data_IF_977636250150
#
_entry.id   IF_977636250150
#
_cell.length_a   1.000
_cell.length_b   1.000
_cell.length_c   1.000
_cell.angle_alpha   90.00
_cell.angle_beta   90.00
_cell.angle_gamma   90.00
#
_symmetry.space_group_name_H-M   'P 1'
#
loop_
_entity.id
_entity.type
_entity.pdbx_description
1 polymer ?
#
# COMPACT_ATOMS: atom_id res chain seq x y z
N UNK A 1 -3.15 -23.15 19.56
CA UNK A 1 -3.79 -22.83 18.64
C UNK A 1 -5.18 -22.04 19.01
N UNK A 2 -6.47 -21.98 19.79
CA UNK A 2 -7.46 -21.24 19.74
C UNK A 2 -6.95 -19.90 20.01
N UNK A 3 -5.77 -19.38 20.72
CA UNK A 3 -5.39 -18.16 21.29
C UNK A 3 -5.04 -17.94 20.00
N UNK A 4 -4.30 -17.95 19.14
CA UNK A 4 -3.36 -17.46 17.87
C UNK A 4 -4.58 -17.58 17.09
N UNK A 5 -5.46 -18.02 16.59
CA UNK A 5 -6.73 -17.89 15.87
C UNK A 5 -7.84 -16.75 16.22
N UNK A 6 -7.94 -16.87 17.77
CA UNK A 6 -8.93 -15.63 18.28
C UNK A 6 -7.83 -14.30 18.18
N UNK A 7 -6.98 -14.16 17.96
CA UNK A 7 -5.92 -13.00 17.89
C UNK A 7 -5.76 -12.77 16.32
N UNK A 8 -5.52 -13.36 15.28
CA UNK A 8 -5.85 -13.31 14.43
C UNK A 8 -7.33 -12.79 13.72
N UNK A 9 -8.40 -12.90 14.55
CA UNK A 9 -9.75 -12.86 13.94
C UNK A 9 -9.74 -11.32 14.86
N UNK A 10 -9.26 -10.78 15.95
CA UNK A 10 -9.02 -9.74 16.67
C UNK A 10 -8.52 -8.58 15.84
N UNK A 11 -6.88 -8.71 14.95
CA UNK A 11 -5.97 -8.24 14.37
C UNK A 11 -7.14 -7.94 13.08
N UNK A 12 -7.49 -8.86 11.89
CA UNK A 12 -8.19 -8.67 11.00
C UNK A 12 -9.41 -7.67 11.24
N UNK A 13 -10.41 -7.87 12.35
CA UNK A 13 -11.37 -7.50 13.07
C UNK A 13 -10.93 -5.31 12.87
N UNK A 14 -9.64 -5.34 13.35
CA UNK A 14 -9.38 -4.18 13.40
C UNK A 14 -8.49 -3.34 12.12
N UNK A 15 -8.03 -3.97 11.80
CA UNK A 15 -7.27 -3.31 10.02
C UNK A 15 -8.72 -3.41 9.26
N UNK A 16 -9.57 -4.12 9.40
CA UNK A 16 -10.98 -3.96 8.70
C UNK A 16 -11.41 -2.38 9.45
N UNK A 17 -11.29 -2.20 10.48
CA UNK A 17 -12.25 -1.35 10.94
C UNK A 17 -11.34 0.34 10.29
N UNK A 18 -9.92 0.00 10.50
CA UNK A 18 -8.48 1.12 10.69
C UNK A 18 -9.03 1.42 8.72
N UNK A 19 -8.70 0.54 7.82
CA UNK A 19 -9.50 0.21 6.44
C UNK A 19 -10.73 1.19 5.99
N UNK A 20 -11.08 0.91 7.15
CA UNK A 20 -13.06 2.11 6.60
C UNK A 20 -13.06 3.00 7.56
N UNK A 21 -11.97 3.05 8.31
CA UNK A 21 -11.84 5.10 8.22
C UNK A 21 -11.07 5.31 7.96
N UNK A 22 -10.03 4.80 7.25
CA UNK A 22 -9.28 5.48 6.17
C UNK A 22 -9.94 5.31 4.98
N UNK A 23 -11.14 4.85 4.74
CA UNK A 23 -12.24 4.68 2.95
C UNK A 23 -12.96 6.13 3.42
N UNK A 24 -13.45 6.31 4.28
CA UNK A 24 -14.33 7.35 4.48
C UNK A 24 -13.65 8.86 4.46
N UNK A 25 -12.39 8.92 4.38
CA UNK A 25 -12.15 9.98 3.95
C UNK A 25 -11.45 11.42 5.49
N UNK A 26 -11.75 10.45 6.44
CA UNK A 26 -11.57 11.46 7.64
C UNK A 26 -10.36 11.81 8.32
N UNK A 27 -9.11 12.33 7.12
CA UNK A 27 -7.57 12.72 7.22
C UNK A 27 -6.99 10.93 6.74
N UNK A 28 -6.19 10.73 5.72
CA UNK A 28 -5.30 9.76 5.36
C UNK A 28 -4.26 10.52 6.50
N UNK A 29 -4.25 10.45 7.72
CA UNK A 29 -3.41 10.98 8.47
C UNK A 29 -1.90 9.85 8.30
N UNK A 30 -0.81 9.99 8.09
CA UNK A 30 0.19 9.17 7.99
C UNK A 30 0.73 8.74 9.36
N UNK A 31 -0.04 8.41 10.44
CA UNK A 31 0.06 7.67 11.63
C UNK A 31 -0.62 6.60 11.56
N UNK A 32 -1.96 6.83 11.19
CA UNK A 32 -2.75 5.72 10.69
C UNK A 32 -2.93 4.85 9.54
N UNK A 33 -1.88 5.01 8.37
CA UNK A 33 -1.34 4.07 7.46
C UNK A 33 -0.01 3.51 8.13
N UNK A 34 0.89 4.25 8.96
CA UNK A 34 1.86 3.80 9.31
C UNK A 34 1.26 2.41 10.98
N UNK A 35 0.06 2.92 11.15
CA UNK A 35 -0.96 1.48 12.43
C UNK A 35 -1.21 0.30 11.71
N UNK A 36 -1.82 0.85 10.47
CA UNK A 36 -2.22 -0.41 9.60
C UNK A 36 -1.46 -1.44 9.08
N UNK A 37 -0.04 -0.76 8.71
CA UNK A 37 0.96 -1.59 7.67
C UNK A 37 1.39 -2.08 9.06
N UNK A 38 2.02 -1.54 10.14
CA UNK A 38 2.10 -2.44 11.62
C UNK A 38 1.39 -3.60 11.96
N UNK A 39 -0.13 -3.41 12.08
CA UNK A 39 -1.16 -3.92 12.76
C UNK A 39 -1.00 -5.80 11.25
N UNK A 40 -0.88 -5.35 9.87
CA UNK A 40 -0.77 -6.23 8.91
C UNK A 40 0.55 -7.09 8.97
N UNK A 41 1.09 -6.40 9.28
CA UNK A 41 3.04 -6.64 9.37
C UNK A 41 2.64 -7.99 10.88
N UNK A 42 1.96 -7.55 11.89
CA UNK A 42 1.48 -8.75 12.86
C UNK A 42 0.86 -9.50 12.58
N UNK A 43 -0.58 -9.38 11.71
CA UNK A 43 -1.07 -10.16 11.23
C UNK A 43 -0.50 -11.62 10.35
N UNK A 44 0.64 -11.11 9.37
CA UNK A 44 1.08 -11.92 8.91
C UNK A 44 2.10 -12.71 9.94
N UNK A 45 2.65 -12.31 10.45
CA UNK A 45 3.50 -13.51 11.60
C UNK A 45 2.60 -14.26 12.11
N UNK A 46 1.29 -13.36 12.88
CA UNK A 46 0.21 -14.21 13.41
C UNK A 46 -0.31 -15.72 12.74
N UNK A 47 -0.53 -15.56 11.34
CA UNK A 47 -1.03 -16.34 10.71
C UNK A 47 0.12 -17.16 10.09
N UNK A 48 1.75 -17.25 10.01
CA UNK A 48 2.61 -17.63 9.89
C UNK A 48 2.45 -18.56 11.60
N UNK A 49 2.95 -18.06 12.66
CA UNK A 49 2.68 -18.67 13.98
C UNK A 49 1.60 -19.95 13.53
N UNK A 50 0.66 -19.50 13.33
CA UNK A 50 -0.79 -20.56 13.22
C UNK A 50 -0.55 -21.50 12.25
N UNK A 51 0.16 -21.51 11.42
CA UNK A 51 0.30 -22.51 10.04
C UNK A 51 1.40 -23.24 10.93
N UNK A 52 2.70 -23.00 11.31
CA UNK A 52 3.45 -23.70 12.02
C UNK A 52 2.68 -24.55 13.25
N UNK A 53 1.75 -24.74 13.84
CA UNK A 53 1.16 -24.78 14.95
C UNK A 53 -0.24 -26.37 13.91
N UNK A 54 -0.24 -25.73 13.18
CA UNK A 54 -1.41 -26.44 12.52
C UNK A 54 -0.37 -27.77 11.90
N UNK A 55 0.73 -27.23 11.47
CA UNK A 55 1.39 -28.68 10.87
C UNK A 55 2.02 -29.34 11.99
N UNK A 56 1.79 -29.44 13.39
CA UNK A 56 2.72 -29.92 14.37
C UNK A 56 1.32 -30.45 14.87
N UNK A 57 0.00 -30.40 14.49
CA UNK A 57 -0.82 -30.86 15.42
C UNK A 57 -1.13 -32.28 14.57
N UNK A 58 -1.49 -33.09 15.62
CA UNK A 58 -1.62 -34.64 15.61
C UNK A 58 -2.67 -34.85 15.32
N UNK A 59 -4.22 -34.54 15.29
CA UNK A 59 -5.11 -35.02 14.92
C UNK A 59 -5.55 -34.40 13.47
N UNK A 60 -5.55 -35.20 12.60
CA UNK A 60 -6.44 -35.12 11.63
C UNK A 60 -7.39 -33.94 10.47
N UNK A 61 -8.29 -34.35 11.67
CA UNK A 61 -9.63 -33.42 11.63
C UNK A 61 -9.30 -32.25 12.25
N UNK A 62 -8.51 -31.44 12.96
CA UNK A 62 -8.16 -30.08 13.23
C UNK A 62 -7.27 -29.88 12.23
N UNK A 63 -5.97 -30.65 12.03
CA UNK A 63 -5.29 -29.98 11.30
C UNK A 63 -5.89 -29.53 9.47
N UNK A 64 -6.51 -30.70 9.10
CA UNK A 64 -7.33 -29.90 7.91
C UNK A 64 -8.28 -28.53 8.43
N UNK A 65 -9.01 -28.44 8.89
CA UNK A 65 -9.81 -27.26 9.99
C UNK A 65 -8.67 -26.33 10.19
N UNK A 66 -7.60 -26.25 10.32
CA UNK A 66 -6.25 -25.05 10.71
C UNK A 66 -5.79 -24.75 9.45
N UNK A 67 -5.48 -25.63 8.48
CA UNK A 67 -5.00 -25.17 7.21
C UNK A 67 -6.52 -24.90 6.49
N UNK A 68 -7.46 -24.66 6.53
CA UNK A 68 -8.62 -23.77 5.46
C UNK A 68 -8.96 -22.36 6.39
N UNK A 69 -8.58 -22.50 8.17
CA UNK A 69 -8.54 -21.37 8.46
C UNK A 69 -7.51 -19.97 7.97
N UNK A 70 -5.93 -20.83 8.13
CA UNK A 70 -4.50 -20.55 7.54
C UNK A 70 -5.10 -19.78 5.93
N UNK A 71 -5.75 -20.59 4.76
CA UNK A 71 -6.21 -19.98 3.90
C UNK A 71 -7.17 -19.15 3.91
N UNK A 72 -8.13 -19.16 4.26
CA UNK A 72 -9.27 -17.71 5.09
C UNK A 72 -8.44 -16.24 5.14
N UNK A 73 -7.17 -16.92 6.30
CA UNK A 73 -6.51 -15.72 6.51
C UNK A 73 -5.67 -14.84 5.68
N UNK A 74 -5.10 -15.60 4.65
CA UNK A 74 -3.94 -15.20 3.77
C UNK A 74 -4.60 -14.30 2.72
N UNK A 75 -5.72 -14.92 2.13
CA UNK A 75 -6.65 -14.09 1.25
C UNK A 75 -7.57 -12.93 1.81
N UNK A 76 -7.36 -13.27 3.04
CA UNK A 76 -8.59 -11.82 3.73
C UNK A 76 -7.14 -10.72 3.75
N UNK A 77 -5.53 -11.61 4.34
CA UNK A 77 -4.54 -10.66 3.92
C UNK A 77 -4.30 -9.82 2.91
N UNK A 78 -4.27 -10.66 1.72
CA UNK A 78 -4.21 -10.28 0.37
C UNK A 78 -5.42 -8.80 0.02
N UNK A 79 -6.41 -9.13 0.41
CA UNK A 79 -7.31 -8.36 0.10
C UNK A 79 -7.43 -7.10 1.04
N UNK A 80 -7.06 -6.78 2.11
CA UNK A 80 -6.55 -5.89 3.21
C UNK A 80 -5.21 -5.10 2.22
N UNK A 81 -4.30 -5.53 1.86
CA UNK A 81 -3.67 -4.91 1.25
C UNK A 81 -3.55 -4.39 -0.11
N UNK A 82 -4.81 -4.99 -0.55
CA UNK A 82 -5.28 -4.68 -2.35
C UNK A 82 -6.05 -3.42 -2.05
N UNK A 83 -6.81 -2.81 -0.27
CA UNK A 83 -7.47 -2.11 -0.64
C UNK A 83 -7.11 -1.04 0.31
N UNK A 84 -5.78 -1.06 0.71
CA UNK A 84 -4.97 -0.17 1.89
C UNK A 84 -4.50 0.43 0.33
N UNK A 85 -4.21 -0.36 -1.08
CA UNK A 85 -3.59 -0.03 -2.33
C UNK A 85 -4.61 1.27 -2.73
N UNK A 86 -5.69 0.68 -3.27
CA UNK A 86 -6.87 1.56 -4.10
C UNK A 86 -7.09 2.87 -3.09
N UNK A 87 -7.14 2.77 -1.79
CA UNK A 87 -7.84 4.36 -0.98
C UNK A 87 -5.96 5.03 -0.74
N UNK A 88 -5.18 4.49 -0.92
CA UNK A 88 -3.77 5.12 -1.70
C UNK A 88 -3.90 5.92 -2.65
N UNK A 89 -4.51 4.89 -4.02
CA UNK A 89 -4.17 5.79 -4.63
C UNK A 89 -5.34 6.30 -5.30
N UNK A 90 -6.48 6.38 -4.59
CA UNK A 90 -7.44 7.68 -4.82
C UNK A 90 -6.89 9.19 -3.79
N UNK A 91 -6.66 9.01 -2.66
CA UNK A 91 -5.88 9.92 -2.29
C UNK A 91 -4.92 11.07 -3.09
N UNK A 92 -4.17 10.06 -3.90
CA UNK A 92 -3.20 11.01 -4.76
C UNK A 92 -3.74 11.31 -5.77
N UNK A 93 -4.63 10.43 -6.44
CA UNK A 93 -5.87 11.31 -7.31
C UNK A 93 -6.24 12.41 -6.89
N UNK A 94 -7.26 12.14 -5.75
CA UNK A 94 -7.37 13.68 -4.97
C UNK A 94 -6.55 14.38 -5.06
N UNK A 95 -5.29 14.23 -3.87
CA UNK A 95 -4.52 15.45 -4.83
C UNK A 95 -3.68 15.77 -5.64
N UNK A 96 -3.25 15.27 -6.42
CA UNK A 96 -3.07 15.63 -7.72
C UNK A 96 -4.17 16.33 -8.70
N UNK A 97 -4.93 16.20 -8.55
CA UNK A 97 -6.57 16.79 -9.23
C UNK A 97 -6.91 18.09 -7.92
N UNK A 98 -6.76 18.26 -6.95
CA UNK A 98 -6.84 19.32 -6.13
C UNK A 98 -5.55 20.44 -6.90
N UNK A 99 -4.25 20.25 -6.75
CA UNK A 99 -3.09 20.71 -7.19
C UNK A 99 -3.41 21.19 -8.47
N UNK A 100 -4.08 20.70 -9.32
CA UNK A 100 -4.04 20.31 -11.05
C UNK A 100 -5.36 21.81 -10.89
N UNK A 101 -5.85 21.41 -9.78
CA UNK A 101 -7.56 22.77 -9.83
C UNK A 101 -6.99 23.76 -9.26
N UNK A 102 -6.09 23.76 -8.05
CA UNK A 102 -5.44 24.84 -7.83
C UNK A 102 -4.60 25.86 -8.69
N UNK A 103 -3.92 25.45 -9.45
CA UNK A 103 -2.86 25.64 -10.82
C UNK A 103 -3.99 25.96 -11.86
N UNK A 104 -5.14 25.47 -11.94
CA UNK A 104 -6.19 25.99 -13.11
C UNK A 104 -7.25 27.30 -12.76
N UNK A 105 -7.39 26.97 -11.23
CA UNK A 105 -8.17 27.70 -10.47
C UNK A 105 -8.04 28.94 -10.49
N UNK A 106 -6.26 29.39 -10.16
CA UNK A 106 -6.10 30.97 -10.27
C UNK A 106 -6.18 31.77 -11.25
N UNK A 107 -7.67 31.56 -11.73
CA UNK A 107 -8.09 32.59 -12.82
C UNK A 107 -9.80 32.86 -12.63
N UNK A 108 -9.78 33.14 -10.97
CA UNK A 108 -11.32 34.41 -11.59
C UNK A 108 -10.24 35.79 -12.50
N UNK A 109 -10.61 36.75 -13.21
CA UNK A 109 -10.09 37.60 -14.21
C UNK A 109 -9.45 38.70 -13.31
N UNK A 110 -8.55 39.34 -13.88
CA UNK A 110 -7.98 40.72 -13.16
C UNK A 110 -6.86 40.80 -11.98
N UNK A 111 -5.81 39.70 -12.00
CA UNK A 111 -4.60 40.32 -11.69
C UNK A 111 -3.73 41.08 -13.18
N UNK A 112 -3.84 42.20 -12.88
CA UNK A 112 -2.81 42.89 -13.87
C UNK A 112 -1.51 42.96 -13.84
N UNK A 113 -1.55 41.05 -13.75
CA UNK A 113 -0.09 40.98 -14.47
C UNK A 113 0.13 40.99 -15.74
N UNK A 114 1.28 42.21 -16.42
CA UNK A 114 1.26 41.81 -17.82
C UNK A 114 1.81 40.24 -17.98
N UNK A 115 0.95 39.63 -19.35
CA UNK A 115 1.71 38.48 -19.54
C UNK A 115 2.58 38.81 -20.39
N UNK A 116 3.57 39.60 -20.17
CA UNK A 116 5.04 39.87 -21.16
C UNK A 116 5.75 40.94 -20.06
N UNK A 117 6.81 40.53 -19.22
CA UNK A 117 7.73 41.27 -18.55
C UNK A 117 8.07 42.75 -19.90
N UNK A 118 8.10 42.58 -20.81
CA UNK A 118 8.50 43.82 -21.28
C UNK A 118 7.13 44.33 -22.13
N UNK A 119 6.14 44.33 -21.58
CA UNK A 119 4.64 45.00 -22.24
C UNK A 119 4.71 46.53 -21.91
N UNK A 120 5.06 46.87 -20.98
CA UNK A 120 5.33 48.04 -20.42
C UNK A 120 6.67 48.93 -21.47
N UNK A 121 6.98 48.65 -22.50
CA UNK A 121 8.40 48.90 -23.64
C UNK A 121 7.92 49.11 -24.88
N UNK A 122 6.84 48.95 -24.73
CA UNK A 122 6.30 49.72 -26.25
C UNK A 122 6.04 51.12 -26.18
N UNK A 123 7.71 52.27 -26.76
CA UNK A 123 7.43 52.90 -27.68
C UNK A 123 7.20 54.23 -27.14
N UNK A 124 8.36 55.42 -26.90
CA UNK A 124 7.61 56.89 -27.10
C UNK A 124 7.53 56.90 -28.51
N UNK A 125 6.17 57.08 -28.24
CA UNK A 125 5.78 57.80 -30.16
C UNK A 125 6.03 59.26 -29.80
N UNK A 126 6.72 59.90 -30.35
CA UNK A 126 7.26 60.68 -30.57
C UNK A 126 6.76 61.81 -30.98
N UNK A 127 6.02 62.94 -30.20
CA UNK A 127 5.04 64.38 -30.68
C UNK A 127 6.08 65.28 -31.05
N UNK A 128 6.52 66.00 -31.83
CA UNK A 128 6.93 67.01 -32.62
C UNK A 128 6.18 68.18 -31.56
N UNK A 129 6.65 69.21 -30.72
CA UNK A 129 5.94 70.68 -30.59
C UNK A 129 6.32 70.87 -29.21
N UNK A 130 6.84 72.00 -29.06
CA UNK A 130 7.00 73.19 -27.63
C UNK A 130 7.87 73.17 -26.90
N UNK A 131 8.17 74.43 -26.90
CA UNK A 131 9.43 74.82 -26.05
C UNK A 131 9.02 74.71 -24.74
N UNK A 132 10.26 74.63 -23.96
CA UNK A 132 10.67 75.89 -22.72
C UNK A 132 11.26 75.19 -21.36
N UNK A 133 12.39 76.04 -20.80
CA UNK A 133 12.91 75.93 -19.66
C UNK A 133 13.45 74.69 -18.64
N UNK A 134 14.51 74.28 -18.04
CA UNK A 134 15.36 75.15 -17.39
C UNK A 134 14.89 74.97 -15.73
N UNK A 135 15.32 74.08 -15.20
CA UNK A 135 15.55 74.10 -13.45
C UNK A 135 13.87 73.84 -13.21
N UNK A 136 14.49 72.35 -12.45
CA UNK A 136 13.05 71.28 -11.12
C UNK A 136 13.96 70.50 -11.13
N UNK A 137 14.64 70.37 -10.12
CA UNK A 137 14.67 69.04 -9.68
C UNK A 137 13.90 68.24 -9.05
N UNK A 138 12.63 67.08 -9.71
CA UNK A 138 11.45 66.55 -9.50
C UNK A 138 11.83 64.80 -9.34
N UNK A 139 11.15 64.35 -8.34
CA UNK A 139 11.42 62.81 -7.85
C UNK A 139 10.94 61.71 -9.23
N UNK A 140 11.57 61.56 -10.07
CA UNK A 140 11.12 60.86 -11.60
C UNK A 140 11.83 59.33 -11.07
N UNK A 141 12.21 58.83 -9.90
CA UNK A 141 12.57 57.26 -10.13
C UNK A 141 12.21 56.58 -9.24
N UNK A 142 11.08 57.13 -8.72
CA UNK A 142 9.85 55.92 -7.53
C UNK A 142 9.68 54.58 -8.59
N UNK A 143 9.23 54.63 -9.35
CA UNK A 143 8.46 53.48 -10.48
C UNK A 143 9.97 52.57 -10.44
N UNK A 144 11.15 53.15 -10.95
CA UNK A 144 12.07 52.00 -11.21
C UNK A 144 12.41 51.24 -10.06
N UNK A 145 12.91 51.55 -8.76
CA UNK A 145 12.72 51.10 -7.33
C UNK A 145 11.65 50.18 -6.98
N UNK A 146 10.63 50.51 -7.08
CA UNK A 146 9.18 49.03 -6.90
C UNK A 146 9.25 48.53 -8.01
N UNK A 147 9.74 48.48 -9.20
CA UNK A 147 9.91 47.50 -10.23
C UNK A 147 11.33 46.50 -9.54
N UNK A 148 12.40 46.87 -9.21
CA UNK A 148 13.67 46.60 -8.61
C UNK A 148 13.44 45.27 -7.61
N UNK A 149 12.51 46.01 -6.35
CA UNK A 149 12.28 45.62 -5.27
C UNK A 149 11.30 44.35 -5.57
N UNK A 150 9.54 44.26 -6.20
CA UNK A 150 9.15 43.80 -6.86
C UNK A 150 9.67 42.27 -7.40
N UNK A 151 10.60 42.47 -8.25
CA UNK A 151 11.31 41.41 -9.13
C UNK A 151 12.33 40.54 -8.36
N UNK A 152 12.93 41.25 -7.02
CA UNK A 152 13.56 40.67 -5.80
C UNK A 152 13.32 39.87 -5.76
N UNK A 153 11.94 40.32 -4.31
CA UNK A 153 10.68 39.64 -3.59
C UNK A 153 10.45 38.69 -4.49
N UNK A 154 9.90 38.43 -6.20
CA UNK A 154 9.03 37.36 -6.90
C UNK A 154 10.48 36.37 -7.23
N UNK A 155 11.67 36.88 -7.28
CA UNK A 155 12.67 35.46 -7.40
C UNK A 155 13.24 35.10 -6.14
N UNK A 156 13.03 35.51 -4.51
CA UNK A 156 13.45 34.94 -3.20
C UNK A 156 11.84 34.04 -3.12
N UNK A 157 10.84 34.45 -3.53
CA UNK A 157 9.48 33.68 -3.62
C UNK A 157 9.52 32.42 -4.83
N UNK A 158 9.85 32.55 -5.74
CA UNK A 158 10.18 31.42 -6.67
C UNK A 158 11.17 30.27 -5.87
N UNK A 159 12.54 30.95 -5.58
CA UNK A 159 13.38 30.14 -5.14
C UNK A 159 12.67 28.87 -4.05
N UNK A 160 12.56 29.66 -3.43
CA UNK A 160 11.86 28.72 -2.25
C UNK A 160 10.25 27.93 -2.11
N UNK A 161 9.77 28.41 -3.17
CA UNK A 161 8.88 27.34 -3.77
C UNK A 161 9.48 26.00 -4.55
N UNK A 162 10.77 26.55 -5.56
CA UNK A 162 11.03 25.69 -6.42
C UNK A 162 11.96 24.25 -5.50
N UNK A 163 12.81 24.85 -4.89
CA UNK A 163 13.26 24.32 -3.54
C UNK A 163 12.14 23.22 -2.69
N UNK A 164 11.51 23.69 -2.11
CA UNK A 164 10.11 22.93 -1.78
C UNK A 164 9.45 21.85 -2.47
N UNK A 165 9.72 22.27 -4.39
CA UNK A 165 9.06 21.47 -5.28
C UNK A 165 9.99 20.48 -5.18
N UNK A 166 11.14 20.57 -5.89
CA UNK A 166 12.30 19.78 -5.28
C UNK A 166 12.89 18.39 -4.59
N UNK A 167 12.47 19.03 -3.24
CA UNK A 167 12.60 18.22 -2.28
C UNK A 167 11.42 17.12 -2.07
N UNK A 168 10.16 17.98 -2.82
CA UNK A 168 9.09 16.89 -2.50
C UNK A 168 8.97 15.81 -3.74
N UNK A 169 9.80 16.36 -4.72
CA UNK A 169 9.96 15.81 -5.60
C UNK A 169 10.80 14.59 -5.76
N UNK A 170 12.16 15.04 -4.80
CA UNK A 170 12.93 13.64 -4.69
C UNK A 170 12.72 12.83 -3.53
N UNK A 171 11.38 12.97 -2.68
CA UNK A 171 11.03 11.92 -1.93
C UNK A 171 10.04 11.54 -2.94
N UNK A 172 9.21 11.68 -3.21
CA UNK A 172 8.54 11.33 -4.29
C UNK A 172 9.00 10.02 -5.40
N UNK A 173 10.29 10.32 -5.77
CA UNK A 173 11.39 9.79 -6.96
C UNK A 173 12.15 8.46 -5.63
N UNK A 174 12.24 9.01 -4.99
CA UNK A 174 13.07 8.23 -3.69
C UNK A 174 11.86 7.12 -3.34
N UNK A 175 10.62 7.22 -3.09
CA UNK A 175 9.37 6.54 -2.85
C UNK A 175 9.14 5.48 -3.94
N UNK A 176 9.20 6.45 -5.15
CA UNK A 176 9.35 5.25 -6.65
C UNK A 176 9.77 4.23 -6.73
N UNK A 177 11.53 4.59 -6.49
CA UNK A 177 12.21 3.39 -6.08
C UNK A 177 12.39 2.56 -5.73
N UNK A 178 12.13 2.59 -4.31
CA UNK A 178 12.09 1.86 -3.04
C UNK A 178 10.67 1.13 -3.25
N UNK A 179 9.51 1.29 -3.83
CA UNK A 179 8.18 0.65 -3.86
C UNK A 179 8.14 -0.35 -5.76
N UNK A 180 8.95 0.30 -6.38
CA UNK A 180 9.91 -0.73 -7.52
C UNK A 180 10.35 -2.15 -6.91
N UNK A 181 11.28 -2.09 -6.40
CA UNK A 181 12.32 -3.22 -5.50
C UNK A 181 11.16 -3.86 -4.36
N UNK A 182 10.57 -3.46 -3.69
CA UNK A 182 9.22 -4.35 -2.85
C UNK A 182 8.25 -4.28 -3.85
N UNK A 183 7.69 -4.24 -5.04
CA UNK A 183 7.12 -5.02 -5.90
C UNK A 183 7.64 -6.35 -6.24
N UNK A 184 9.12 -5.89 -7.15
CA UNK A 184 9.55 -7.38 -7.42
C UNK A 184 9.78 -8.04 -6.57
N UNK A 185 10.37 -8.01 -5.48
CA UNK A 185 10.56 -8.66 -3.94
C UNK A 185 9.04 -9.65 -3.93
N UNK A 186 7.74 -9.00 -3.69
CA UNK A 186 6.83 -9.25 -3.52
C UNK A 186 5.90 -10.20 -4.65
N UNK A 187 5.86 -10.04 -5.96
CA UNK A 187 6.09 -10.47 -6.73
C UNK A 187 6.94 -12.22 -6.84
N UNK A 188 8.44 -11.79 -6.74
CA UNK A 188 9.18 -13.35 -6.68
C UNK A 188 8.51 -13.90 -5.56
N UNK A 189 7.88 -13.79 -4.15
CA UNK A 189 7.19 -14.19 -3.14
C UNK A 189 6.28 -14.82 -3.50
N UNK A 190 5.16 -14.34 -4.65
CA UNK A 190 3.64 -14.58 -5.42
C UNK A 190 4.31 -15.91 -6.34
N UNK A 191 5.49 -15.66 -7.01
CA UNK A 191 5.68 -17.11 -7.45
C UNK A 191 6.41 -17.91 -6.95
N UNK A 192 7.34 -17.91 -5.93
CA UNK A 192 7.56 -18.90 -5.10
C UNK A 192 6.23 -19.49 -4.09
N UNK A 193 5.67 -18.47 -3.87
CA UNK A 193 4.43 -18.89 -3.33
C UNK A 193 3.32 -20.12 -3.97
N UNK A 194 3.46 -19.65 -5.01
CA UNK A 194 2.56 -20.53 -6.15
C UNK A 194 3.33 -21.57 -6.69
N UNK A 195 4.35 -21.85 -6.75
CA UNK A 195 5.51 -22.92 -6.21
C UNK A 195 5.10 -23.88 -5.96
N UNK A 196 5.44 -22.90 -3.69
CA UNK A 196 4.96 -24.31 -2.95
C UNK A 196 3.38 -24.16 -2.65
N UNK A 197 2.50 -23.93 -3.10
CA UNK A 197 1.03 -24.46 -3.19
C UNK A 197 1.11 -25.97 -4.20
N UNK A 198 2.03 -26.09 -4.80
CA UNK A 198 2.51 -27.22 -5.46
C UNK A 198 2.78 -28.84 -4.65
N UNK A 199 3.82 -28.12 -3.57
CA UNK A 199 4.21 -28.69 -2.71
C UNK A 199 3.63 -29.00 -1.74
N UNK A 200 2.87 -28.22 -1.36
CA UNK A 200 1.43 -29.00 -0.42
C UNK A 200 0.57 -30.25 -0.78
N UNK A 201 0.71 -30.43 -1.69
CA UNK A 201 -0.55 -31.43 -2.36
C UNK A 201 0.55 -32.56 -2.15
N UNK A 202 2.16 -32.63 -1.76
CA UNK A 202 2.58 -33.93 -1.76
C UNK A 202 2.18 -34.13 -0.25
N UNK A 203 2.35 -33.31 0.82
CA UNK A 203 1.39 -33.35 2.28
C UNK A 203 0.58 -34.08 2.57
N UNK A 204 -0.65 -33.23 1.58
CA UNK A 204 -2.00 -34.03 1.43
C UNK A 204 -1.88 -35.24 0.72
N UNK A 205 -1.32 -35.76 0.06
CA UNK A 205 -1.68 -37.13 -0.67
C UNK A 205 -0.23 -38.41 0.80
N UNK A 206 0.76 -37.29 1.11
CA UNK A 206 1.10 -38.61 2.38
C UNK A 206 -0.08 -38.47 3.33
N UNK A 207 -0.85 -37.79 3.49
CA UNK A 207 -1.82 -38.01 4.98
C UNK A 207 -3.10 -39.28 4.25
N UNK A 208 -3.43 -38.78 2.97
CA UNK A 208 -4.10 -39.58 2.23
C UNK A 208 -3.20 -41.22 2.40
N UNK A 209 -2.18 -41.24 2.50
CA UNK A 209 -1.60 -42.81 2.20
C UNK A 209 -1.38 -43.31 4.12
N UNK A 210 -1.66 -42.89 4.51
CA UNK A 210 -1.83 -42.96 6.20
C UNK A 210 -3.23 -43.54 6.09
N UNK A 211 -4.28 -43.04 6.41
CA UNK A 211 -5.72 -43.74 6.42
C UNK A 211 -6.31 -44.53 5.34
N UNK A 212 -5.52 -44.78 3.82
CA UNK A 212 -5.06 -46.21 3.41
C UNK A 212 -4.62 -47.15 4.12
N UNK A 213 -3.62 -46.92 4.45
CA UNK A 213 -2.92 -47.82 5.25
C UNK A 213 -3.43 -48.47 6.87
N UNK A 214 -3.78 -47.91 7.31
CA UNK A 214 -4.76 -48.15 8.38
C UNK A 214 -5.55 -48.85 8.51
N UNK A 215 -6.82 -48.29 7.48
CA UNK A 215 -7.69 -49.87 6.56
C UNK A 215 -7.43 -51.25 6.10
N UNK A 216 -5.90 -51.03 5.55
CA UNK A 216 -5.29 -52.32 5.10
C UNK A 216 -4.78 -53.34 6.69
N UNK A 217 -4.17 -52.28 7.66
CA UNK A 217 -3.86 -52.94 9.18
C UNK A 217 -5.27 -53.67 9.30
N UNK A 218 -5.97 -52.92 9.30
CA UNK A 218 -7.29 -53.73 10.31
C UNK A 218 -7.74 -54.70 9.82
N UNK A 219 -8.30 -54.56 8.29
CA UNK A 219 -8.81 -55.87 7.65
C UNK A 219 -7.54 -57.23 7.50
N UNK A 220 -6.01 -56.64 7.10
CA UNK A 220 -5.39 -57.87 7.92
C UNK A 220 -5.63 -58.12 9.01
N UNK A 221 -6.07 -57.88 10.27
CA UNK A 221 -6.11 -58.01 11.51
C UNK A 221 -7.53 -58.90 12.00
N UNK A 222 -8.39 -58.56 10.76
CA UNK A 222 -9.25 -59.49 11.02
C UNK A 222 -9.54 -60.70 10.52
N UNK A 223 -8.71 -60.95 9.24
CA UNK A 223 -8.21 -61.98 8.54
C UNK A 223 -7.97 -63.01 9.19
N UNK A 224 -6.70 -62.56 10.24
CA UNK A 224 -5.37 -62.98 11.18
C UNK A 224 -6.56 -63.65 12.20
N UNK A 225 -7.25 -62.86 12.70
CA UNK A 225 -8.92 -63.39 13.59
C UNK A 225 -9.54 -64.55 13.53
N UNK A 226 -10.09 -64.39 11.90
CA UNK A 226 -10.87 -65.52 11.61
C UNK A 226 -9.76 -67.28 10.97
N UNK A 227 -8.83 -67.00 10.85
CA UNK A 227 -7.92 -68.04 10.73
C UNK A 227 -7.63 -68.76 12.11
N UNK A 228 -7.23 -67.87 12.63
CA UNK A 228 -7.01 -68.75 14.31
C UNK A 228 -8.07 -69.11 14.84
N UNK A 229 -9.36 -68.05 14.64
CA UNK A 229 -10.45 -69.46 15.38
C UNK A 229 -10.65 -70.61 14.49
N UNK A 230 -10.78 -70.64 13.21
CA UNK A 230 -10.69 -72.08 12.42
C UNK A 230 -9.85 -72.66 12.78
N UNK A 231 -8.34 -72.42 13.20
CA UNK A 231 -7.56 -73.46 13.51
C UNK A 231 -7.52 -73.71 14.82
N UNK A 232 -8.12 -73.29 15.88
CA UNK A 232 -8.65 -73.68 17.29
C UNK A 232 -9.86 -74.59 17.00
N UNK A 233 -11.25 -74.16 16.02
CA UNK A 233 -12.02 -74.75 16.00
C UNK A 233 -11.44 -76.59 15.46
N UNK A 234 -10.21 -76.15 14.38
CA UNK A 234 -10.62 -77.60 13.88
C UNK A 234 -9.42 -78.36 14.48
N UNK A 235 -8.84 -77.92 15.61
CA UNK A 235 -8.09 -78.78 16.62
C UNK A 235 -8.55 -79.30 17.94
N UNK A 236 -9.81 -78.38 18.28
CA UNK A 236 -10.73 -79.18 19.31
C UNK A 236 -11.65 -80.38 18.67
N UNK A 237 -11.70 -79.75 17.72
CA UNK A 237 -12.39 -81.25 16.89
C UNK A 237 -11.86 -82.52 16.50
#
# INVERSE_FOLDING_TARGET
MNALYNSALRQGSSIRRDLDTLAEGAQSSPALLGQINASLTSFSRTIEDYNKLAKQELVAEKQAKAFERVKTFRTELTDYRARLEHTKREAEEAQTTQARTELLGRRPHHAATPENPYAGASTPQGRYGGHASAFGAAPADVPREAHALREQTFFQQTHTQIDEFLERGADVLAGLGQQREMLKGTQRKLYSVGNTLGISGDTIRRVERRARQDKWIFWGGVIIFFVFCYFVLRWLR
#
